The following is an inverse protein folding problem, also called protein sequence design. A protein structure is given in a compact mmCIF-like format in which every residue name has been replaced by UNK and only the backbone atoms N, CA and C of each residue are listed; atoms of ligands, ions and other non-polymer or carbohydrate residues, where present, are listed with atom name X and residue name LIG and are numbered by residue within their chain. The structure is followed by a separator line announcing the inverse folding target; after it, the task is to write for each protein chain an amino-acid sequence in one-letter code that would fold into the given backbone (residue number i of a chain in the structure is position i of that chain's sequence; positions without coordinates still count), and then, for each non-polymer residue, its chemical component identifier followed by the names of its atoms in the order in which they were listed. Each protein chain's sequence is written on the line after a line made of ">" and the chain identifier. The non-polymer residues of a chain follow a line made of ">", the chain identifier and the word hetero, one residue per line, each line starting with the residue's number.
data_IF_117568452706
#
_entry.id   IF_117568452706
#
_cell.length_a   1.000
_cell.length_b   1.000
_cell.length_c   1.000
_cell.angle_alpha   90.00
_cell.angle_beta   90.00
_cell.angle_gamma   90.00
#
_symmetry.space_group_name_H-M   'P 1'
#
loop_
_entity.id
_entity.type
_entity.pdbx_description
1 polymer ?
#
# COMPACT_ATOMS: atom_id res chain seq x y z
N UNK A 1 -15.64 -8.63 4.35
CA UNK A 1 -15.40 -8.00 3.42
C UNK A 1 -13.99 -8.69 2.99
N UNK A 2 -13.52 -8.40 1.57
CA UNK A 2 -12.16 -9.19 1.78
C UNK A 2 -11.39 -8.00 0.83
N UNK A 3 -9.65 -7.62 1.71
CA UNK A 3 -9.26 -6.85 1.48
C UNK A 3 -8.22 -7.01 0.54
N UNK A 4 -7.20 -6.05 -0.14
CA UNK A 4 -5.87 -6.71 -0.44
C UNK A 4 -5.35 -5.20 -0.60
N UNK A 5 -4.16 -5.44 0.33
CA UNK A 5 -3.36 -4.41 0.10
C UNK A 5 -1.72 -4.53 -0.59
N UNK A 6 -1.57 -3.66 -1.60
CA UNK A 6 -0.28 -3.95 -2.51
C UNK A 6 0.22 -2.91 -1.99
N UNK A 7 1.96 -3.46 -1.91
CA UNK A 7 3.10 -2.37 -1.51
C UNK A 7 3.59 -1.87 -2.81
N UNK A 8 4.32 -0.87 -2.31
CA UNK A 8 5.60 0.01 -3.20
C UNK A 8 5.47 -0.54 -4.47
N UNK A 9 4.89 0.15 -5.64
CA UNK A 9 4.73 -0.73 -6.87
C UNK A 9 5.85 0.36 -7.76
N UNK A 10 7.19 -0.14 -8.30
CA UNK A 10 8.25 -0.02 -8.58
C UNK A 10 8.27 0.07 -10.19
N UNK A 11 8.45 0.95 -10.27
CA UNK A 11 9.00 0.78 -11.86
C UNK A 11 7.99 0.16 -13.07
N UNK A 12 8.94 0.09 -14.28
CA UNK A 12 8.37 -0.76 -15.14
C UNK A 12 7.86 -2.50 -14.88
N UNK A 13 8.96 -3.37 -14.17
CA UNK A 13 8.58 -4.20 -13.99
C UNK A 13 7.52 -4.34 -12.75
N UNK A 14 7.61 -3.88 -11.93
CA UNK A 14 6.56 -3.53 -10.63
C UNK A 14 4.93 -3.01 -11.62
N UNK A 15 4.92 -2.13 -12.25
CA UNK A 15 3.34 -1.98 -13.15
C UNK A 15 3.44 -3.10 -13.56
N UNK A 16 4.32 -3.78 -14.69
CA UNK A 16 4.12 -4.80 -15.29
C UNK A 16 3.16 -6.24 -14.40
N UNK A 17 3.74 -6.47 -13.27
CA UNK A 17 3.41 -7.78 -12.78
C UNK A 17 1.88 -7.51 -11.83
N UNK A 18 1.57 -5.69 -11.39
CA UNK A 18 0.39 -5.42 -11.39
C UNK A 18 -0.55 -5.60 -12.15
N UNK A 19 -0.45 -5.14 -13.39
CA UNK A 19 -1.16 -5.17 -14.50
C UNK A 19 -1.64 -6.58 -14.88
N UNK A 20 -0.89 -7.41 -14.80
CA UNK A 20 -1.06 -8.95 -15.04
C UNK A 20 -1.69 -9.49 -14.13
N UNK A 21 -1.35 -9.43 -12.59
CA UNK A 21 -1.82 -10.33 -11.44
C UNK A 21 -3.44 -9.93 -11.22
N UNK A 22 -3.60 -8.66 -10.97
CA UNK A 22 -4.41 -7.97 -10.31
C UNK A 22 -5.19 -8.25 -10.23
N UNK A 23 -5.78 -8.36 -11.82
CA UNK A 23 -7.42 -8.68 -12.27
C UNK A 23 -7.65 -10.18 -11.96
N UNK A 24 -6.66 -10.88 -11.85
CA UNK A 24 -6.86 -12.79 -11.78
C UNK A 24 -6.91 -12.93 -10.15
N UNK A 25 -6.32 -11.98 -9.47
CA UNK A 25 -6.66 -12.41 -7.78
C UNK A 25 -7.68 -11.55 -7.35
N UNK A 26 -8.43 -10.86 -8.01
CA UNK A 26 -9.74 -9.72 -7.79
C UNK A 26 -10.71 -11.36 -7.92
N UNK A 27 -10.77 -11.83 -8.98
CA UNK A 27 -11.35 -12.95 -9.79
C UNK A 27 -11.40 -13.85 -8.59
N UNK A 28 -9.83 -14.21 -8.26
CA UNK A 28 -9.61 -16.27 -7.57
C UNK A 28 -9.90 -15.40 -6.37
N UNK A 29 -10.04 -14.85 -5.78
CA UNK A 29 -10.25 -14.32 -4.28
C UNK A 29 -11.73 -13.51 -4.07
N UNK A 30 -12.15 -13.11 -5.03
CA UNK A 30 -13.44 -12.35 -4.64
C UNK A 30 -12.96 -10.77 -4.01
N UNK A 31 -12.29 -10.07 -4.36
CA UNK A 31 -11.72 -8.82 -3.59
C UNK A 31 -12.77 -8.23 -3.53
N UNK A 32 -13.07 -7.56 -2.40
CA UNK A 32 -14.00 -6.21 -2.26
C UNK A 32 -13.46 -4.98 -2.85
N UNK A 33 -12.03 -4.64 -1.79
CA UNK A 33 -11.66 -3.52 -2.07
C UNK A 33 -10.34 -3.83 -2.53
N UNK A 34 -9.55 -3.47 -3.16
CA UNK A 34 -7.98 -3.38 -3.38
C UNK A 34 -7.20 -1.70 -3.54
N UNK A 35 -6.54 -1.77 -2.24
CA UNK A 35 -5.32 -0.50 -1.96
C UNK A 35 -4.49 -0.50 -3.06
N UNK A 36 -3.15 0.20 -3.49
CA UNK A 36 -1.86 0.02 -4.08
C UNK A 36 -1.42 1.62 -3.80
N UNK A 37 -0.03 0.75 -3.04
CA UNK A 37 1.14 1.91 -2.95
C UNK A 37 1.50 1.80 -4.52
N UNK A 38 1.25 3.34 -5.15
CA UNK A 38 1.90 3.63 -6.40
C UNK A 38 3.17 4.58 -6.49
N UNK A 39 3.58 5.08 -5.03
CA UNK A 39 4.43 6.29 -5.01
C UNK A 39 5.94 6.33 -6.21
N UNK A 40 6.54 4.76 -6.52
CA UNK A 40 7.58 4.74 -7.33
C UNK A 40 6.98 4.03 -8.80
N UNK A 41 5.93 4.45 -9.00
CA UNK A 41 5.59 3.79 -10.45
C UNK A 41 5.78 4.36 -11.58
N UNK A 42 6.55 5.80 -11.32
CA UNK A 42 6.83 6.52 -12.66
C UNK A 42 8.18 6.22 -12.60
N UNK A 43 8.46 5.76 -13.19
CA UNK A 43 10.68 5.22 -12.92
C UNK A 43 11.21 5.53 -11.89
N UNK A 44 10.59 4.83 -10.86
CA UNK A 44 10.89 5.08 -9.79
C UNK A 44 10.47 6.04 -8.75
N UNK A 45 9.85 6.85 -9.29
CA UNK A 45 9.56 7.91 -8.78
C UNK A 45 8.38 8.93 -8.97
N UNK A 46 7.68 8.90 -8.08
CA UNK A 46 6.03 9.45 -7.66
C UNK A 46 5.17 8.85 -9.13
N UNK A 47 3.77 9.28 -9.57
CA UNK A 47 3.10 8.64 -10.39
C UNK A 47 2.73 9.45 -11.54
N UNK A 48 2.26 8.91 -12.30
CA UNK A 48 1.48 9.96 -13.75
C UNK A 48 0.09 9.27 -13.36
N UNK A 49 -0.60 10.82 -14.50
CA UNK A 49 -1.82 10.36 -14.54
C UNK A 49 -2.36 9.31 -15.38
N UNK A 50 -1.99 8.57 -16.20
CA UNK A 50 -2.07 7.63 -17.01
C UNK A 50 -1.54 6.36 -16.26
N UNK A 51 -0.93 6.27 -15.36
CA UNK A 51 -0.24 5.14 -14.71
C UNK A 51 -1.19 5.41 -13.52
N UNK A 52 -1.71 5.66 -13.25
CA UNK A 52 -2.85 5.89 -11.89
C UNK A 52 -4.51 5.59 -12.76
N UNK A 53 -4.36 5.84 -13.96
CA UNK A 53 -5.79 5.88 -14.31
C UNK A 53 -5.36 3.90 -14.99
N UNK A 54 -4.27 3.09 -15.32
CA UNK A 54 -3.66 1.84 -15.56
C UNK A 54 -4.15 1.60 -14.26
N UNK A 55 -3.70 1.75 -12.98
CA UNK A 55 -3.88 0.77 -11.87
C UNK A 55 -5.64 0.74 -11.66
N UNK A 56 -6.00 1.89 -11.97
CA UNK A 56 -7.73 1.89 -11.32
C UNK A 56 -8.31 0.86 -12.54
N UNK A 57 -8.18 1.02 -13.90
CA UNK A 57 -8.60 0.02 -14.63
C UNK A 57 -8.51 -1.30 -14.40
N UNK A 58 -6.98 -2.07 -14.06
CA UNK A 58 -6.26 -3.00 -13.55
C UNK A 58 -7.26 -3.59 -12.44
N UNK A 59 -8.06 -2.62 -11.76
CA UNK A 59 -8.97 -2.92 -10.39
C UNK A 59 -8.27 -2.81 -9.30
N UNK A 60 -7.40 -1.62 -8.77
CA UNK A 60 -7.35 -0.76 -7.53
C UNK A 60 -8.36 -0.07 -7.18
N UNK A 61 -8.83 -0.04 -6.20
CA UNK A 61 -10.25 0.89 -5.79
C UNK A 61 -9.56 2.43 -5.36
N UNK A 62 -8.45 2.30 -4.85
CA UNK A 62 -7.30 3.52 -4.22
C UNK A 62 -6.06 3.27 -4.83
N UNK A 63 -5.35 4.34 -4.95
CA UNK A 63 -4.04 4.31 -5.28
C UNK A 63 -3.34 5.53 -3.73
N UNK A 64 -2.81 4.86 -3.35
CA UNK A 64 -1.94 5.66 -1.80
C UNK A 64 -0.52 5.76 -2.39
N UNK A 65 0.31 6.77 -2.18
CA UNK A 65 1.76 7.52 -2.35
C UNK A 65 2.22 7.25 -1.11
N UNK A 66 3.45 8.14 -1.35
CA UNK A 66 3.95 8.32 -0.30
C UNK A 66 5.27 9.53 0.27
N UNK A 67 6.47 9.44 0.12
CA UNK A 67 6.76 10.28 0.05
C UNK A 67 7.22 10.90 -1.41
N UNK A 68 7.41 9.95 -2.15
CA UNK A 68 7.80 10.09 -3.69
C UNK A 68 6.08 10.63 -4.29
N UNK A 69 5.40 11.42 -2.99
CA UNK A 69 4.27 11.67 -4.19
C UNK A 69 4.16 12.67 -5.72
N UNK A 70 5.20 13.86 -5.25
CA UNK A 70 5.08 15.11 -6.02
C UNK A 70 6.54 14.89 -6.86
N UNK A 71 6.88 13.81 -7.33
CA UNK A 71 8.12 13.96 -8.03
C UNK A 71 8.00 13.93 -9.52
N UNK A 72 6.66 13.94 -9.49
CA UNK A 72 6.43 13.49 -11.62
C UNK A 72 5.31 15.17 -10.98
N UNK A 73 5.57 16.30 -11.83
CA UNK A 73 5.18 17.49 -11.69
C UNK A 73 3.96 17.39 -12.15
N UNK A 74 3.18 16.71 -13.27
CA UNK A 74 1.98 16.46 -13.09
C UNK A 74 0.96 15.68 -12.19
N UNK A 75 1.63 15.30 -10.85
CA UNK A 75 0.80 15.02 -9.91
C UNK A 75 0.31 15.99 -9.49
N UNK A 76 1.04 17.18 -8.62
CA UNK A 76 0.34 18.34 -7.98
C UNK A 76 -0.48 19.08 -8.86
N UNK A 77 -1.01 18.49 -10.13
CA UNK A 77 -2.53 18.95 -11.00
C UNK A 77 -3.09 18.02 -11.03
N UNK A 78 -3.35 16.58 -11.11
CA UNK A 78 -4.28 15.53 -10.96
C UNK A 78 -4.86 15.09 -9.70
N UNK A 79 -3.92 14.95 -9.18
CA UNK A 79 -3.93 14.84 -7.65
C UNK A 79 -5.68 15.54 -7.43
N UNK A 80 -5.84 16.57 -7.53
CA UNK A 80 -6.97 17.26 -6.43
C UNK A 80 -8.50 16.85 -7.49
N UNK A 81 -7.92 16.81 -9.20
CA UNK A 81 -9.15 15.80 -9.42
C UNK A 81 -9.50 14.39 -9.28
N UNK A 82 -8.25 13.80 -8.82
CA UNK A 82 -8.77 11.98 -8.65
C UNK A 82 -9.35 11.56 -7.41
N UNK A 83 -10.02 11.19 -7.09
CA UNK A 83 -10.01 11.03 -5.66
C UNK A 83 -10.29 10.05 -5.25
N UNK A 84 -9.55 8.93 -6.38
CA UNK A 84 -9.10 7.78 -5.69
C UNK A 84 -7.46 7.96 -5.58
N UNK A 85 -6.57 8.89 -5.56
CA UNK A 85 -5.52 9.23 -5.71
C UNK A 85 -5.40 9.55 -4.22
N UNK A 86 -4.33 9.19 -3.16
CA UNK A 86 -4.20 9.56 -1.75
C UNK A 86 -2.88 9.96 -1.47
N UNK A 87 -2.37 11.15 -1.08
CA UNK A 87 -1.42 11.25 -0.99
C UNK A 87 -1.18 11.05 0.65
N UNK A 88 0.12 11.31 1.41
CA UNK A 88 0.26 11.31 2.86
C UNK A 88 -0.77 12.61 3.46
N UNK A 89 -1.49 12.38 4.55
CA UNK A 89 -2.84 13.47 5.06
C UNK A 89 -2.00 14.22 5.46
N UNK A 90 -0.46 14.03 6.66
CA UNK A 90 0.35 15.00 7.42
C UNK A 90 0.64 16.04 6.82
N UNK A 91 0.45 16.23 5.46
CA UNK A 91 1.00 17.31 4.48
C UNK A 91 0.48 18.36 5.07
N UNK A 92 1.45 19.80 4.89
CA UNK A 92 0.90 21.11 5.47
C UNK A 92 -0.16 21.71 4.81
N UNK A 93 -1.36 22.43 5.54
CA UNK A 93 -2.07 22.75 4.87
C UNK A 93 -1.67 23.42 3.51
N UNK A 94 -2.79 23.23 2.53
CA UNK A 94 -2.50 24.01 1.10
C UNK A 94 -2.20 23.10 0.39
N UNK A 95 -1.37 21.80 0.78
CA UNK A 95 -0.99 20.78 -0.38
C UNK A 95 -2.14 20.09 -0.91
N UNK A 96 -2.04 19.89 -2.27
CA UNK A 96 -2.88 19.49 -3.27
C UNK A 96 -3.40 17.84 -2.81
N UNK A 97 -4.72 17.80 -3.63
CA UNK A 97 -4.59 16.55 -3.44
C UNK A 97 -5.36 15.90 -2.16
N UNK A 98 -6.20 14.86 -1.81
CA UNK A 98 -6.84 14.33 -0.02
C UNK A 98 -5.85 13.40 0.43
N UNK A 99 -5.98 13.50 1.58
CA UNK A 99 -5.12 12.47 2.73
C UNK A 99 -5.64 11.66 2.95
N UNK A 100 -7.01 11.68 2.82
CA UNK A 100 -7.90 11.06 3.32
C UNK A 100 -9.71 10.28 1.96
N UNK A 101 -10.26 9.69 1.98
CA UNK A 101 -10.99 9.18 0.93
C UNK A 101 -12.10 8.42 1.15
N UNK A 102 -13.35 8.17 1.30
CA UNK A 102 -14.41 7.14 1.14
C UNK A 102 -14.81 6.94 -0.37
N UNK A 103 -14.19 5.16 -0.01
CA UNK A 103 -13.93 4.71 -1.34
C UNK A 103 -15.38 4.05 -2.16
N UNK A 104 -16.27 3.97 -2.62
CA UNK A 104 -16.91 3.57 -2.51
C UNK A 104 -16.91 1.79 -3.71
N UNK A 105 -17.06 0.97 -3.01
CA UNK A 105 -16.86 -0.59 -3.76
C UNK A 105 -17.80 -0.96 -4.75
N UNK A 106 -17.59 -1.91 -5.71
CA UNK A 106 -18.69 -2.07 -6.58
C UNK A 106 -20.11 -2.96 -5.75
N UNK A 107 -19.72 -3.44 -4.43
CA UNK A 107 -20.92 -3.72 -3.48
C UNK A 107 -21.80 -2.46 -2.91
N UNK A 108 -21.20 -1.41 -2.83
CA UNK A 108 -21.91 -0.34 -2.34
C UNK A 108 -21.04 -0.12 -0.75
N UNK A 109 -20.61 -0.95 -0.30
CA UNK A 109 -19.24 -1.15 1.09
C UNK A 109 -18.70 0.43 0.72
N UNK A 110 -18.84 1.27 1.81
CA UNK A 110 -17.99 2.85 2.10
C UNK A 110 -16.25 2.00 2.61
N UNK A 111 -15.38 2.35 2.27
CA UNK A 111 -13.70 1.92 2.56
C UNK A 111 -13.33 3.23 2.94
N UNK A 112 -13.44 3.73 3.73
CA UNK A 112 -12.40 4.95 4.02
C UNK A 112 -10.69 4.49 4.16
N UNK A 113 -9.76 4.83 2.89
CA UNK A 113 -8.35 4.77 2.98
C UNK A 113 -7.82 6.05 3.45
N UNK A 114 -6.90 6.04 4.41
CA UNK A 114 -6.00 6.73 4.51
C UNK A 114 -4.93 6.69 4.34
N UNK A 115 -3.84 7.79 3.89
CA UNK A 115 -2.01 7.51 3.68
C UNK A 115 -1.70 8.56 4.18
N UNK A 116 -0.56 8.16 5.32
CA UNK A 116 0.57 8.97 6.46
C UNK A 116 1.56 8.65 6.11
N UNK A 117 2.27 9.97 6.60
CA UNK A 117 3.71 9.41 6.43
C UNK A 117 4.30 9.75 8.12
N UNK A 118 5.62 8.85 7.93
CA UNK A 118 6.02 8.82 9.03
C UNK A 118 7.24 9.92 9.54
N UNK A 119 7.72 10.09 10.23
CA UNK A 119 8.86 10.91 10.53
C UNK A 119 10.03 11.06 10.76
N UNK A 120 10.42 9.56 11.94
CA UNK A 120 11.44 9.33 11.95
C UNK A 120 12.46 8.78 11.05
N UNK A 121 13.94 9.40 10.48
CA UNK A 121 14.53 8.87 9.08
C UNK A 121 13.70 9.42 7.83
N UNK A 122 12.63 10.55 7.61
CA UNK A 122 12.49 10.88 6.71
C UNK A 122 11.54 12.16 6.93
N UNK A 123 11.41 13.04 5.80
CA UNK A 123 10.95 14.60 6.43
C UNK A 123 10.24 15.04 7.46
N UNK A 124 10.70 16.07 7.70
CA UNK A 124 9.43 16.23 8.80
C UNK A 124 8.08 17.35 8.68
N UNK A 125 6.90 15.98 8.59
CA UNK A 125 5.73 16.66 8.12
C UNK A 125 4.77 17.19 9.87
N UNK A 126 3.66 17.17 9.52
CA UNK A 126 2.90 17.54 10.71
C UNK A 126 2.44 15.97 11.47
N UNK A 127 2.17 16.20 12.90
CA UNK A 127 1.93 14.65 13.76
C UNK A 127 0.94 13.67 12.92
N UNK A 128 1.29 12.51 12.87
CA UNK A 128 0.44 11.59 12.45
C UNK A 128 -0.32 11.19 13.10
N UNK A 129 0.21 11.22 14.36
CA UNK A 129 -0.73 10.73 15.34
C UNK A 129 -2.41 11.87 15.49
N UNK A 130 -1.92 12.92 15.45
CA UNK A 130 -2.85 14.14 15.74
C UNK A 130 -3.80 14.10 14.24
N UNK A 131 -3.17 13.81 13.14
CA UNK A 131 -3.46 13.77 11.93
C UNK A 131 -4.72 12.56 11.62
N UNK A 132 -4.42 11.45 12.27
CA UNK A 132 -5.10 10.00 11.96
C UNK A 132 -6.57 10.72 13.29
N UNK A 133 -6.57 11.00 14.39
CA UNK A 133 -7.15 11.02 15.47
C UNK A 133 -8.74 12.37 14.66
N UNK A 134 -8.01 13.21 13.77
CA UNK A 134 -9.29 13.68 13.29
C UNK A 134 -9.98 13.50 12.55
N UNK A 135 -10.15 12.51 11.45
CA UNK A 135 -10.39 12.09 10.79
C UNK A 135 -10.68 10.16 11.00
N UNK A 136 -10.46 9.81 12.23
CA UNK A 136 -11.11 8.84 13.40
C UNK A 136 -12.43 9.49 13.93
N UNK A 137 -12.40 10.61 14.52
CA UNK A 137 -13.49 11.52 14.66
C UNK A 137 -14.66 11.72 13.51
N UNK A 138 -14.31 11.78 12.63
CA UNK A 138 -15.14 12.57 11.61
C UNK A 138 -15.93 11.30 11.38
N UNK A 139 -15.09 9.99 10.54
CA UNK A 139 -15.87 9.28 10.40
C UNK A 139 -14.94 8.20 10.95
N UNK A 140 -15.77 7.25 11.87
CA UNK A 140 -15.80 6.61 13.06
C UNK A 140 -16.01 5.26 12.06
N UNK A 141 -15.13 3.89 12.28
CA UNK A 141 -15.45 2.32 11.54
C UNK A 141 -16.54 1.96 12.30
N UNK A 142 -17.38 1.73 11.24
CA UNK A 142 -19.06 1.47 11.37
C UNK A 142 -20.06 1.74 11.77
N UNK A 143 -19.58 2.90 11.56
CA UNK A 143 -20.77 4.40 11.41
C UNK A 143 -20.42 5.25 10.34
N UNK A 144 -19.69 5.60 9.93
CA UNK A 144 -19.14 6.85 9.23
C UNK A 144 -18.90 5.58 7.55
N UNK A 145 -17.63 4.65 7.97
CA UNK A 145 -17.68 3.86 6.95
C UNK A 145 -17.49 2.55 7.68
N UNK A 146 -17.93 1.36 6.27
CA UNK A 146 -17.81 -0.21 6.57
C UNK A 146 -16.38 -0.41 6.34
N UNK A 147 -15.17 0.00 6.17
CA UNK A 147 -13.61 -0.55 6.27
C UNK A 147 -13.07 1.13 6.72
N UNK A 148 -12.11 0.89 7.11
CA UNK A 148 -11.01 2.06 7.23
C UNK A 148 -9.34 1.26 6.90
N UNK A 149 -8.87 1.51 6.19
CA UNK A 149 -7.36 1.23 5.77
C UNK A 149 -6.39 2.74 5.85
N UNK A 150 -5.46 1.78 6.74
CA UNK A 150 -4.30 3.07 6.93
C UNK A 150 -3.20 2.26 6.07
N UNK A 151 -2.68 3.04 5.43
CA UNK A 151 -1.10 2.87 4.63
C UNK A 151 -0.38 3.73 5.43
N UNK A 152 0.53 3.54 6.23
CA UNK A 152 1.73 4.32 6.96
C UNK A 152 2.88 3.87 6.18
N UNK A 153 3.47 5.09 5.22
CA UNK A 153 4.31 5.40 4.65
C UNK A 153 5.53 5.78 5.21
N UNK A 154 6.29 5.18 6.38
CA UNK A 154 7.48 5.24 7.18
C UNK A 154 8.60 4.02 7.13
N UNK A 155 9.93 4.91 8.11
CA UNK A 155 11.20 4.12 7.63
C UNK A 155 11.07 3.29 8.94
N UNK A 156 10.64 4.01 10.31
CA UNK A 156 11.20 3.22 11.38
C UNK A 156 10.27 2.25 11.79
N UNK A 157 10.49 1.04 12.18
CA UNK A 157 9.58 -0.01 12.77
C UNK A 157 9.02 0.19 14.14
N UNK A 158 9.63 1.35 14.73
CA UNK A 158 9.39 1.98 15.92
C UNK A 158 7.92 2.96 16.23
N UNK A 159 8.07 3.54 14.77
CA UNK A 159 7.36 4.25 14.78
C UNK A 159 5.60 3.99 14.05
N UNK A 160 6.05 2.56 13.05
CA UNK A 160 4.76 1.51 12.43
C UNK A 160 4.07 1.00 13.45
N UNK A 161 5.13 0.40 14.98
CA UNK A 161 4.16 -0.83 15.51
C UNK A 161 3.09 0.61 16.51
N UNK A 162 4.13 1.82 16.96
CA UNK A 162 3.61 2.75 17.69
C UNK A 162 1.90 2.85 17.32
N UNK A 163 2.29 3.64 16.17
CA UNK A 163 0.77 4.01 15.31
C UNK A 163 -0.04 2.72 15.37
N UNK A 164 0.22 1.31 14.90
CA UNK A 164 -1.25 0.26 15.18
C UNK A 164 -1.59 0.29 15.87
N UNK A 165 -0.74 0.14 17.18
CA UNK A 165 -1.14 0.17 18.55
C UNK A 165 -1.92 1.03 18.96
N UNK A 166 -1.81 2.68 18.68
CA UNK A 166 -2.57 4.02 18.48
C UNK A 166 -3.88 3.41 18.24
N UNK A 167 -4.08 3.26 16.74
CA UNK A 167 -5.53 3.13 16.20
C UNK A 167 -6.20 1.28 16.77
N UNK A 168 -5.54 0.58 17.12
CA UNK A 168 -6.07 -0.66 17.30
C UNK A 168 -7.84 -0.86 17.79
N UNK A 169 -8.69 -0.89 17.17
CA UNK A 169 -9.61 -1.55 16.84
C UNK A 169 -10.49 0.03 16.76
N UNK A 170 -10.22 0.70 15.83
CA UNK A 170 -10.61 1.87 15.24
C UNK A 170 -10.29 2.10 13.98
N UNK A 171 -9.29 0.96 13.72
CA UNK A 171 -9.08 0.88 11.65
C UNK A 171 -9.14 -1.15 11.41
N UNK A 172 -9.43 -1.26 10.60
CA UNK A 172 -9.43 -2.20 9.67
C UNK A 172 -8.30 -2.76 9.58
N UNK A 173 -7.42 -1.93 9.22
CA UNK A 173 -6.21 -2.57 8.39
C UNK A 173 -5.06 -1.18 8.89
N UNK A 174 -3.59 -1.23 9.07
CA UNK A 174 -2.47 -0.31 8.91
C UNK A 174 -1.55 -1.02 8.52
N UNK A 175 -1.52 -1.05 7.31
CA UNK A 175 -0.45 -1.53 6.29
C UNK A 175 0.78 -0.53 5.96
N UNK A 176 1.71 -0.97 6.73
CA UNK A 176 3.14 -0.17 6.66
C UNK A 176 3.60 -0.27 5.00
N UNK A 177 4.37 0.99 5.03
CA UNK A 177 4.79 0.49 3.46
C UNK A 177 6.26 1.67 3.38
N UNK A 178 7.24 2.03 2.33
CA UNK A 178 8.36 2.48 2.10
C UNK A 178 9.32 2.00 1.99
N UNK A 179 10.04 0.82 3.12
CA UNK A 179 11.25 0.20 3.35
C UNK A 179 11.06 -0.88 2.02
N UNK A 180 10.41 -1.36 1.61
CA UNK A 180 10.60 -2.09 0.40
C UNK A 180 10.69 -3.86 0.54
N UNK A 181 10.70 -3.85 1.64
CA UNK A 181 11.05 -5.37 2.02
C UNK A 181 9.92 -5.87 2.74
N UNK A 182 8.96 -7.24 2.40
CA UNK A 182 8.10 -7.61 3.04
C UNK A 182 8.25 -8.05 4.56
N UNK A 183 7.58 -7.85 5.49
CA UNK A 183 8.20 -8.32 7.14
C UNK A 183 6.73 -9.58 7.45
N UNK A 184 7.47 -10.29 8.25
CA UNK A 184 6.94 -11.80 8.36
C UNK A 184 6.14 -11.19 9.81
N UNK A 185 5.79 -10.10 10.56
CA UNK A 185 4.55 -9.66 11.38
C UNK A 185 3.31 -9.84 11.55
N UNK A 186 3.23 -9.72 10.49
CA UNK A 186 1.64 -9.76 10.32
C UNK A 186 0.88 -9.95 11.16
N UNK A 187 -0.28 -9.69 11.28
CA UNK A 187 -1.21 -9.70 12.72
C UNK A 187 -2.22 -9.32 12.78
N UNK A 188 -3.40 -9.83 13.99
CA UNK A 188 -4.31 -9.16 14.38
C UNK A 188 -4.09 -8.76 15.44
N UNK A 189 -3.87 -7.25 15.92
CA UNK A 189 -3.90 -7.00 17.28
C UNK A 189 -5.14 -7.27 18.44
N UNK A 190 -4.71 -6.85 19.62
CA UNK A 190 -6.04 -7.83 20.45
C UNK A 190 -7.30 -7.02 20.20
N UNK A 191 -7.60 -5.78 19.79
CA UNK A 191 -8.55 -5.08 19.44
C UNK A 191 -9.35 -5.24 18.21
N UNK A 192 -8.75 -5.94 17.31
CA UNK A 192 -9.24 -6.18 16.31
C UNK A 192 -8.47 -6.06 14.56
N UNK A 193 -7.56 -4.87 14.71
CA UNK A 193 -6.90 -4.14 13.86
C UNK A 193 -5.99 -5.03 12.92
N UNK A 194 -5.69 -5.28 11.51
CA UNK A 194 -4.76 -6.19 10.87
C UNK A 194 -3.92 -5.07 10.73
N UNK A 195 -2.25 -5.80 11.08
CA UNK A 195 -1.01 -4.89 11.10
C UNK A 195 -0.31 -5.79 10.13
N UNK A 196 0.48 -5.23 9.88
CA UNK A 196 1.88 -5.42 9.63
C UNK A 196 3.24 -4.34 9.37
N UNK A 197 4.44 -4.43 9.47
CA UNK A 197 5.11 -3.52 9.65
C UNK A 197 5.52 -2.65 8.17
N UNK A 198 6.31 -3.97 7.13
CA UNK A 198 5.95 -3.52 6.22
C UNK A 198 5.18 -4.78 4.89
N UNK A 199 4.35 -4.38 3.82
CA UNK A 199 3.87 -4.95 2.93
C UNK A 199 5.05 -5.30 1.83
N UNK A 200 5.90 -4.77 1.55
CA UNK A 200 7.15 -4.59 0.77
C UNK A 200 6.65 -4.26 -0.65
N UNK A 201 7.76 -4.54 -1.99
CA UNK A 201 7.48 -3.42 -2.84
C UNK A 201 7.08 -4.60 -3.81
N UNK A 202 6.24 -4.12 -4.78
CA UNK A 202 5.65 -5.15 -5.67
C UNK A 202 6.88 -4.35 -6.91
N UNK A 203 7.34 -5.15 -7.48
CA UNK A 203 9.04 -4.78 -8.21
C UNK A 203 10.25 -5.81 -8.20
N UNK A 204 11.00 -5.63 -9.06
CA UNK A 204 12.18 -6.94 -9.36
C UNK A 204 13.27 -6.84 -8.16
N UNK A 205 13.06 -7.71 -7.55
CA UNK A 205 13.97 -7.84 -6.09
C UNK A 205 15.11 -8.39 -6.42
N UNK A 206 15.80 -8.74 -7.81
CA UNK A 206 17.38 -8.93 -7.98
C UNK A 206 17.70 -7.21 -8.24
N UNK A 207 17.44 -6.58 -6.90
CA UNK A 207 17.97 -5.35 -6.95
C UNK A 207 18.27 -4.32 -5.67
N UNK A 208 18.68 -3.37 -5.71
CA UNK A 208 18.79 -2.81 -4.04
C UNK A 208 17.91 -1.32 -3.99
N UNK A 209 16.69 -2.24 -3.49
CA UNK A 209 15.44 -1.22 -3.35
C UNK A 209 14.84 -0.47 -4.21
N UNK A 210 14.68 -1.88 -5.70
CA UNK A 210 13.72 -1.36 -6.76
C UNK A 210 14.96 -0.94 -7.63
N UNK A 211 16.18 -0.53 -7.56
CA UNK A 211 17.04 0.26 -8.11
C UNK A 211 17.94 -0.55 -8.69
N UNK A 212 18.53 -0.48 -9.89
CA UNK A 212 19.48 -0.96 -10.55
C UNK A 212 20.90 -0.94 -9.46
N UNK A 213 21.92 -2.02 -8.81
CA UNK A 213 22.25 -2.17 -8.39
C UNK A 213 23.96 -1.58 -8.45
N UNK A 214 24.41 -1.06 -9.49
CA UNK A 214 25.69 -0.90 -9.48
C UNK A 214 25.90 0.90 -8.72
N UNK A 215 24.69 1.86 -9.39
CA UNK A 215 24.69 2.96 -8.36
C UNK A 215 24.50 3.30 -7.11
N UNK A 216 23.67 2.03 -6.33
CA UNK A 216 23.80 1.93 -5.01
C UNK A 216 25.25 1.50 -4.21
N UNK A 217 25.56 0.43 -4.58
CA UNK A 217 26.32 -0.03 -4.47
C UNK A 217 27.86 0.60 -4.21
N UNK A 218 28.39 1.64 -5.71
CA UNK A 218 28.79 2.50 -6.15
C UNK A 218 28.93 3.51 -4.43
N UNK A 219 28.30 4.21 -4.12
CA UNK A 219 27.41 4.98 -3.20
C UNK A 219 27.98 4.75 -2.31
N UNK A 220 27.41 3.80 -1.41
CA UNK A 220 27.98 2.85 -0.35
C UNK A 220 29.16 2.51 -0.36
N UNK A 221 29.89 2.28 -1.06
CA UNK A 221 31.87 1.83 -1.31
C UNK A 221 32.47 2.83 -1.55
N UNK A 222 31.86 3.78 -2.48
CA UNK A 222 33.03 5.32 -2.62
C UNK A 222 32.75 6.00 -2.25
N UNK A 223 31.41 6.11 -1.38
CA UNK A 223 30.86 7.74 -1.10
C UNK A 223 30.67 9.06 -2.30
N UNK A 224 30.72 8.36 -3.42
CA UNK A 224 30.29 8.76 -4.31
C UNK A 224 29.67 8.89 -5.93
N UNK A 225 28.51 9.57 -6.32
CA UNK A 225 27.88 9.22 -7.24
C UNK A 225 28.32 9.30 -8.42
N UNK A 226 28.27 7.94 -9.59
CA UNK A 226 28.11 7.95 -10.54
C UNK A 226 27.13 8.43 -11.93
N UNK A 227 25.89 7.86 -11.32
CA UNK A 227 24.68 8.15 -12.51
C UNK A 227 23.42 8.48 -11.63
N UNK A 228 22.08 9.01 -11.75
CA UNK A 228 21.23 8.84 -11.10
C UNK A 228 20.91 7.12 -10.85
N UNK A 229 19.61 7.12 -9.97
CA UNK A 229 19.05 6.15 -9.88
C UNK A 229 18.24 5.30 -10.97
N UNK A 230 18.28 4.20 -11.10
CA UNK A 230 17.04 3.79 -12.30
C UNK A 230 16.58 2.56 -11.81
N UNK A 231 15.03 2.56 -12.05
CA UNK A 231 14.37 0.87 -11.48
C UNK A 231 15.27 0.01 -12.65
N UNK A 232 15.32 -1.50 -11.41
CA UNK A 232 15.64 -2.51 -12.32
C UNK A 232 14.59 -2.88 -12.97
N UNK A 233 14.73 -3.95 -14.02
CA UNK A 233 13.82 -4.23 -15.04
C UNK A 233 13.55 -5.71 -15.41
N UNK A 234 14.02 -6.54 -14.27
CA UNK A 234 14.09 -7.95 -14.04
C UNK A 234 12.81 -8.44 -13.78
N UNK A 235 12.67 -9.60 -13.14
CA UNK A 235 11.43 -10.60 -12.86
C UNK A 235 11.11 -10.09 -11.61
N UNK A 236 9.77 -9.44 -11.94
CA UNK A 236 8.86 -8.83 -10.65
C UNK A 236 8.63 -9.97 -9.57
N UNK A 237 8.34 -9.50 -8.18
CA UNK A 237 7.53 -10.02 -7.12
C UNK A 237 6.30 -9.39 -6.87
N UNK A 238 5.15 -9.68 -7.00
CA UNK A 238 4.27 -8.89 -6.38
C UNK A 238 3.99 -9.15 -4.86
N UNK A 239 4.20 -7.97 -4.12
CA UNK A 239 4.65 -7.69 -2.80
C UNK A 239 3.18 -7.28 -1.97
N UNK A 240 1.91 -7.68 -1.02
CA UNK A 240 1.15 -7.19 -0.37
C UNK A 240 0.80 -8.03 0.97
N UNK A 241 -0.41 -7.45 1.12
CA UNK A 241 -1.19 -8.58 2.31
C UNK A 241 -2.40 -8.24 2.43
N UNK A 242 -3.21 -9.63 2.20
CA UNK A 242 -4.74 -10.13 2.64
C UNK A 242 -5.46 -9.81 3.63
N UNK A 243 -6.51 -9.39 3.81
CA UNK A 243 -7.20 -9.53 5.14
C UNK A 243 -8.69 -9.23 4.73
N UNK A 244 -9.51 -9.98 5.54
CA UNK A 244 -10.57 -10.56 5.89
C UNK A 244 -11.48 -9.99 6.74
N UNK A 245 -12.04 -9.22 7.07
CA UNK A 245 -13.15 -8.77 7.86
C UNK A 245 -14.63 -9.08 8.09
N UNK A 246 -14.76 -8.84 9.38
CA UNK A 246 -16.01 -9.14 9.47
C UNK A 246 -17.31 -8.19 9.47
N UNK A 247 -18.31 -8.01 10.14
CA UNK A 247 -19.83 -7.31 9.99
C UNK A 247 -19.35 -5.77 10.88
N UNK A 248 -18.27 -6.02 11.88
CA UNK A 248 -18.11 -4.88 12.45
C UNK A 248 -16.74 -4.00 11.63
N UNK A 249 -16.38 -4.01 10.35
CA UNK A 249 -15.18 -3.57 9.73
C UNK A 249 -13.71 -4.10 10.22
N UNK A 250 -13.58 -5.09 11.51
CA UNK A 250 -12.36 -5.44 12.34
C UNK A 250 -12.03 -7.13 11.14
N UNK A 251 -10.64 -7.17 11.42
CA UNK A 251 -10.02 -8.15 11.08
C UNK A 251 -10.49 -9.10 11.63
N UNK A 252 -10.72 -10.35 11.00
CA UNK A 252 -10.46 -12.18 11.54
C UNK A 252 -9.90 -13.04 10.76
N UNK A 253 -9.17 -12.34 9.89
CA UNK A 253 -8.56 -13.31 9.07
C UNK A 253 -7.11 -12.52 8.32
N UNK A 254 -6.03 -12.69 8.25
CA UNK A 254 -4.77 -12.04 7.52
C UNK A 254 -4.10 -12.97 7.06
N UNK A 255 -3.06 -12.66 6.09
CA UNK A 255 -2.14 -13.42 5.33
C UNK A 255 -1.15 -12.47 4.17
N UNK A 256 0.17 -12.48 4.18
CA UNK A 256 0.94 -12.20 2.96
C UNK A 256 0.81 -12.94 1.67
N UNK A 257 0.62 -11.63 0.66
CA UNK A 257 0.84 -12.16 -0.28
C UNK A 257 2.24 -11.78 -0.92
N UNK A 258 2.66 -12.81 -2.05
CA UNK A 258 4.25 -13.08 -2.71
C UNK A 258 3.66 -13.65 -3.69
N UNK A 259 3.50 -13.19 -4.43
CA UNK A 259 3.28 -13.74 -6.48
C UNK A 259 4.81 -13.41 -7.13
N UNK A 260 5.02 -14.67 -7.91
CA UNK A 260 6.20 -13.99 -8.61
C UNK A 260 7.19 -13.77 -8.34
N UNK A 261 8.21 -13.73 -9.66
CA UNK A 261 9.54 -13.46 -9.57
C UNK A 261 10.36 -14.01 -8.64
N UNK A 262 11.23 -13.64 -7.19
CA UNK A 262 12.48 -14.17 -7.12
C UNK A 262 12.02 -14.46 -5.43
N UNK A 263 11.44 -13.99 -4.79
CA UNK A 263 10.69 -14.32 -3.36
C UNK A 263 10.00 -15.64 -2.73
N UNK A 264 9.54 -15.94 -1.81
CA UNK A 264 9.22 -17.11 -1.49
C UNK A 264 7.97 -16.99 -1.71
N UNK A 265 6.74 -17.76 -2.40
CA UNK A 265 5.57 -17.46 -2.51
C UNK A 265 4.44 -17.48 -1.56
N UNK A 266 4.23 -16.25 -1.42
CA UNK A 266 2.83 -16.13 -0.24
C UNK A 266 1.44 -16.31 -0.97
N UNK A 267 0.46 -17.09 -0.37
CA UNK A 267 -1.01 -17.02 -0.73
C UNK A 267 -1.98 -16.80 0.58
N UNK A 268 -3.42 -16.09 0.69
CA UNK A 268 -4.37 -16.66 1.59
C UNK A 268 -4.93 -17.77 1.56
N UNK A 269 -3.98 -19.24 1.82
CA UNK A 269 -4.89 -19.96 2.38
C UNK A 269 -5.97 -20.58 2.43
N UNK A 270 -6.87 -19.44 3.45
CA UNK A 270 -8.05 -19.55 3.62
C UNK A 270 -9.25 -18.90 2.70
N UNK A 271 -8.86 -18.88 1.62
CA UNK A 271 -9.26 -18.28 0.36
C UNK A 271 -9.36 -19.24 -0.65
N UNK A 272 -8.57 -20.04 -0.88
CA UNK A 272 -7.94 -20.94 -1.99
C UNK A 272 -9.00 -22.69 -1.49
N UNK A 273 -9.52 -22.39 -0.18
CA UNK A 273 -10.23 -23.37 -0.06
C UNK A 273 -11.57 -23.95 -0.73
N UNK A 274 -12.20 -23.40 -1.24
CA UNK A 274 -13.60 -23.66 -1.99
C UNK A 274 -13.25 -24.50 -2.90
N UNK A 275 -12.28 -25.21 -3.76
CA UNK A 275 -12.45 -26.20 -4.48
C UNK A 275 -12.03 -27.70 -3.80
N UNK A 276 -12.54 -28.24 -3.07
CA UNK A 276 -12.58 -29.70 -2.77
C UNK A 276 -13.86 -30.08 -2.80
N UNK A 277 -14.74 -30.33 -4.02
CA UNK A 277 -15.97 -31.17 -4.24
C UNK A 277 -15.23 -32.56 -4.05
N UNK A 278 -15.55 -33.34 -3.30
CA UNK A 278 -15.15 -35.06 -3.46
C UNK A 278 -16.13 -35.33 -4.71
N UNK A 279 -15.12 -35.69 -6.05
CA UNK A 279 -15.71 -36.26 -6.72
C UNK A 279 -16.19 -38.13 -6.78
N UNK A 280 -17.12 -38.52 -6.18
CA UNK A 280 -17.67 -39.90 -6.47
C UNK A 280 -16.94 -40.70 -7.07
#
# INVERSE_FOLDING_TARGET
>A
MRLLFVGDVVGRAGRAVLMEELPKLRLAWGLDCVVVNGENAAGGFGITETICAEFVAAGADCVTLGNHAFDQREALVFIARQPRLIRPLNYPRGTPGSGANLIETATGARVLVINLMGRIFMDALDDPFAAIERELCACPLGAGCDALVVDFHAEASSEKQAFAHFVDGRVSLVAGTHTHVPTADYQILPQGTAYVTDAGMTGDYDSVIGMEKEEPIRRFTTKLPASRFEPASGTATLCGLAVELDARGLAVKIAPVRIGGRLSQARPQFWDSVEKVPVP
#
